data_IF_341442733885
#
_entry.id   IF_341442733885
#
_cell.length_a   1.000
_cell.length_b   1.000
_cell.length_c   1.000
_cell.angle_alpha   90.00
_cell.angle_beta   90.00
_cell.angle_gamma   90.00
#
_symmetry.space_group_name_H-M   'P 1'
#
loop_
_entity.id
_entity.type
_entity.pdbx_description
1 polymer ?
#
# COMPACT_ATOMS: atom_id res chain seq x y z
N UNK A 1 7.11 -14.45 39.83
CA UNK A 1 8.38 -13.60 38.48
C UNK A 1 7.47 -13.86 37.44
N UNK A 2 6.55 -12.77 36.82
CA UNK A 2 6.42 -12.38 34.97
C UNK A 2 7.50 -12.46 34.77
N UNK A 3 7.92 -13.06 33.48
CA UNK A 3 9.20 -13.09 32.18
C UNK A 3 8.26 -12.02 31.52
N UNK A 4 8.53 -11.07 31.16
CA UNK A 4 8.27 -10.38 30.17
C UNK A 4 8.75 -10.63 29.02
N UNK A 5 7.90 -11.87 28.18
CA UNK A 5 8.68 -11.96 26.98
C UNK A 5 8.53 -10.87 26.13
N UNK A 6 9.06 -9.91 25.86
CA UNK A 6 9.14 -8.80 24.79
C UNK A 6 9.63 -9.67 23.96
N UNK A 7 8.51 -9.62 22.84
CA UNK A 7 9.16 -10.58 21.49
C UNK A 7 9.85 -9.16 20.78
N UNK A 8 11.46 -8.94 20.59
CA UNK A 8 11.87 -8.80 19.91
C UNK A 8 11.72 -8.83 18.62
N UNK A 9 10.90 -7.91 17.73
CA UNK A 9 10.36 -8.08 16.25
C UNK A 9 12.12 -7.81 15.75
N UNK A 10 13.04 -8.82 15.27
CA UNK A 10 14.48 -8.92 14.32
C UNK A 10 13.91 -8.31 12.97
N UNK A 11 15.01 -7.04 13.66
CA UNK A 11 15.02 -5.46 12.11
C UNK A 11 16.33 -6.14 11.36
N UNK A 12 16.47 -6.63 10.03
CA UNK A 12 17.23 -6.63 9.60
C UNK A 12 17.48 -5.26 8.67
N UNK A 13 19.31 -4.85 8.41
CA UNK A 13 19.48 -3.70 7.72
C UNK A 13 20.24 -4.13 6.82
N UNK A 14 19.53 -3.30 5.97
CA UNK A 14 19.89 -3.86 4.29
C UNK A 14 20.83 -2.24 4.39
N UNK A 15 22.03 -1.81 3.74
CA UNK A 15 22.52 -0.51 3.91
C UNK A 15 23.56 -1.37 1.94
N UNK A 16 23.09 0.07 1.22
CA UNK A 16 23.64 0.29 -0.09
C UNK A 16 23.88 1.60 -0.49
N UNK A 17 25.33 1.55 -0.50
CA UNK A 17 25.73 3.04 -0.08
C UNK A 17 25.09 4.10 0.40
N UNK A 18 24.49 5.28 0.70
CA UNK A 18 24.22 5.96 1.18
C UNK A 18 22.94 5.75 1.66
N UNK A 19 22.13 4.83 0.76
CA UNK A 19 20.65 4.08 1.57
C UNK A 19 20.90 3.17 2.87
N UNK A 20 20.07 3.14 3.91
CA UNK A 20 19.48 2.18 4.64
C UNK A 20 18.26 1.62 4.60
N UNK A 21 17.80 0.86 4.54
CA UNK A 21 16.38 -0.10 5.03
C UNK A 21 16.06 -0.74 6.02
N UNK A 22 15.42 -0.41 6.97
CA UNK A 22 15.20 -1.80 8.00
C UNK A 22 13.70 -2.30 8.11
N UNK A 23 14.33 -3.41 7.61
CA UNK A 23 13.50 -4.78 7.00
C UNK A 23 12.60 -5.21 8.45
N UNK A 24 12.20 -5.30 8.69
CA UNK A 24 10.56 -6.04 9.92
C UNK A 24 10.16 -6.60 9.00
N UNK A 25 9.73 -7.97 9.99
CA UNK A 25 8.47 -8.55 9.06
C UNK A 25 7.36 -8.44 8.94
N UNK A 26 6.94 -6.97 9.46
CA UNK A 26 5.76 -6.57 8.69
C UNK A 26 5.99 -5.74 7.52
N UNK A 27 7.03 -4.95 7.74
CA UNK A 27 7.60 -4.61 6.06
C UNK A 27 7.27 -5.33 5.33
N UNK A 28 8.35 -6.53 5.71
CA UNK A 28 8.38 -7.48 4.26
C UNK A 28 6.85 -7.93 3.89
N UNK A 29 6.45 -8.44 4.85
CA UNK A 29 4.56 -8.75 4.61
C UNK A 29 3.73 -7.52 4.30
N UNK A 30 4.16 -6.33 4.74
CA UNK A 30 3.40 -4.95 3.92
C UNK A 30 3.99 -4.98 2.20
N UNK A 31 5.15 -5.16 1.90
CA UNK A 31 6.06 -5.21 0.32
C UNK A 31 5.24 -6.56 -0.14
N UNK A 32 5.23 -7.44 0.27
CA UNK A 32 4.92 -8.55 -0.27
C UNK A 32 3.29 -8.24 -0.99
N UNK A 33 2.26 -7.84 -0.40
CA UNK A 33 1.10 -7.98 -0.09
C UNK A 33 1.06 -6.31 -0.99
N UNK A 34 1.76 -5.30 -0.84
CA UNK A 34 1.52 -4.26 -1.87
C UNK A 34 1.95 -4.89 -3.37
N UNK A 35 2.85 -5.52 -3.76
CA UNK A 35 3.83 -6.27 -4.90
C UNK A 35 2.32 -7.06 -5.94
N UNK A 36 1.41 -7.77 -4.56
CA UNK A 36 0.56 -8.65 -5.22
C UNK A 36 -0.93 -7.62 -5.33
N UNK A 37 -1.20 -6.69 -4.63
CA UNK A 37 -1.88 -5.90 -4.54
C UNK A 37 -1.66 -4.71 -5.76
N UNK A 38 -0.93 -4.17 -6.23
CA UNK A 38 -0.56 -3.43 -7.04
C UNK A 38 -0.82 -3.41 -8.55
N UNK A 39 -1.53 -4.67 -8.96
CA UNK A 39 -1.98 -5.04 -9.91
C UNK A 39 -3.54 -4.68 -10.14
N UNK A 40 -4.37 -4.95 -9.17
CA UNK A 40 -5.31 -4.20 -8.63
C UNK A 40 -5.67 -3.19 -8.50
N UNK A 41 -4.61 -2.85 -8.12
CA UNK A 41 -4.66 -0.90 -7.91
C UNK A 41 -4.41 -0.39 -9.17
N UNK A 42 -3.71 -0.40 -10.02
CA UNK A 42 -3.66 0.08 -11.32
C UNK A 42 -4.87 -0.35 -12.41
N UNK A 43 -5.29 -1.91 -11.89
CA UNK A 43 -6.46 -2.25 -12.47
C UNK A 43 -7.94 -1.16 -12.11
N UNK A 44 -8.00 -0.61 -10.89
CA UNK A 44 -8.94 0.19 -10.32
C UNK A 44 -8.57 1.50 -11.07
N UNK A 45 -7.32 1.98 -10.79
CA UNK A 45 -7.39 3.30 -11.70
C UNK A 45 -7.37 3.14 -13.16
N UNK A 46 -7.47 2.54 -13.56
CA UNK A 46 -8.29 2.52 -14.86
C UNK A 46 -9.43 2.23 -15.37
N UNK A 47 -10.23 1.31 -14.29
CA UNK A 47 -11.78 1.26 -14.10
C UNK A 47 -11.92 2.80 -13.46
N UNK A 48 -11.65 3.50 -12.25
CA UNK A 48 -12.12 4.46 -12.20
C UNK A 48 -11.85 5.55 -13.40
N UNK A 49 -10.69 5.77 -13.83
CA UNK A 49 -10.52 6.63 -15.05
C UNK A 49 -11.67 6.80 -16.29
N UNK A 50 -11.98 5.43 -16.31
CA UNK A 50 -13.07 5.33 -17.86
C UNK A 50 -14.50 5.74 -17.24
N UNK A 51 -14.86 5.51 -15.58
CA UNK A 51 -15.70 6.18 -15.45
C UNK A 51 -16.08 7.56 -15.15
N UNK A 52 -15.00 8.07 -14.90
CA UNK A 52 -14.46 9.84 -15.19
C UNK A 52 -15.10 10.30 -16.32
N UNK A 53 -14.39 9.30 -17.56
CA UNK A 53 -14.62 10.00 -18.76
C UNK A 53 -15.75 9.27 -19.27
N UNK A 54 -16.52 8.49 -18.94
CA UNK A 54 -18.36 8.41 -19.31
C UNK A 54 -18.80 9.67 -18.39
N UNK A 55 -18.72 9.62 -17.40
CA UNK A 55 -19.51 10.71 -16.79
C UNK A 55 -19.06 12.12 -17.08
N UNK A 56 -18.27 12.46 -17.41
CA UNK A 56 -17.65 13.72 -18.46
C UNK A 56 -18.07 13.80 -19.53
N UNK A 57 -18.27 12.71 -20.17
CA UNK A 57 -19.45 12.77 -21.51
C UNK A 57 -20.83 12.57 -21.74
N UNK A 58 -21.07 12.62 -20.29
CA UNK A 58 -23.11 12.47 -19.87
C UNK A 58 -23.28 11.12 -19.96
N UNK A 59 -22.50 10.17 -20.14
CA UNK A 59 -22.81 8.72 -20.18
C UNK A 59 -22.17 8.12 -19.42
N UNK A 60 -23.26 8.10 -17.79
CA UNK A 60 -22.49 7.93 -16.70
C UNK A 60 -22.80 5.77 -17.09
N UNK A 61 -22.17 5.04 -16.25
CA UNK A 61 -22.20 3.57 -16.34
C UNK A 61 -23.28 3.46 -15.05
N UNK A 62 -24.41 2.93 -15.28
CA UNK A 62 -25.47 1.75 -14.20
C UNK A 62 -24.78 1.17 -13.60
N UNK A 63 -24.60 1.15 -12.51
CA UNK A 63 -24.15 0.38 -11.57
C UNK A 63 -24.98 -0.29 -10.74
N UNK A 64 -25.02 -1.63 -10.43
CA UNK A 64 -25.84 -2.12 -8.96
C UNK A 64 -25.28 -2.42 -7.66
N UNK A 65 -26.33 -1.73 -6.48
CA UNK A 65 -25.64 -1.74 -5.59
C UNK A 65 -24.34 -2.95 -4.88
N UNK A 66 -24.21 -4.43 -5.79
CA UNK A 66 -23.08 -4.67 -5.52
C UNK A 66 -21.75 -4.36 -5.94
N UNK A 67 -21.89 -3.95 -6.81
CA UNK A 67 -21.14 -3.69 -7.87
C UNK A 67 -20.54 -2.59 -7.46
N UNK A 68 -21.04 -1.45 -6.59
CA UNK A 68 -20.65 0.05 -6.19
C UNK A 68 -19.87 -0.78 -4.53
N UNK A 69 -20.58 -1.48 -3.75
CA UNK A 69 -20.16 -2.43 -2.79
C UNK A 69 -18.36 -3.26 -2.92
N UNK A 70 -18.46 -3.76 -3.97
CA UNK A 70 -17.25 -4.60 -4.42
C UNK A 70 -16.17 -3.48 -4.72
N UNK A 71 -16.61 -2.40 -5.55
CA UNK A 71 -15.30 -1.07 -5.86
C UNK A 71 -15.04 -0.55 -4.53
N UNK A 72 -16.34 -0.16 -4.15
CA UNK A 72 -15.41 0.84 -2.60
C UNK A 72 -14.51 -0.20 -1.52
N UNK A 73 -14.89 -1.77 -1.43
CA UNK A 73 -13.91 -2.22 -0.71
C UNK A 73 -12.71 -2.59 -1.46
N UNK A 74 -12.70 -2.62 -2.48
CA UNK A 74 -11.16 -2.63 -3.56
C UNK A 74 -10.47 -1.22 -2.77
N UNK A 75 -11.23 0.38 -3.19
CA UNK A 75 -10.36 0.81 -2.96
C UNK A 75 -10.01 1.58 -1.48
N UNK A 76 -10.81 0.86 -0.67
CA UNK A 76 -10.59 0.53 0.77
C UNK A 76 -9.11 -0.01 0.96
N UNK A 77 -9.40 -1.30 0.90
CA UNK A 77 -8.14 -2.41 0.92
C UNK A 77 -6.60 -1.76 0.01
N UNK A 78 -7.02 -1.29 -0.99
CA UNK A 78 -5.74 -0.21 -1.86
C UNK A 78 -5.23 0.90 -0.99
N UNK A 79 -6.26 1.75 -0.17
CA UNK A 79 -6.04 2.49 0.82
C UNK A 79 -4.81 1.96 1.85
N UNK A 80 -5.09 1.14 1.84
CA UNK A 80 -4.79 0.54 4.08
C UNK A 80 -3.78 -0.10 3.34
N UNK A 81 -3.36 -0.54 2.33
CA UNK A 81 -1.71 -1.24 1.94
C UNK A 81 -0.70 -0.02 1.12
N UNK A 82 -1.36 1.06 0.87
CA UNK A 82 -0.32 2.50 0.63
C UNK A 82 0.22 2.93 2.08
N UNK A 83 -0.88 2.98 2.60
CA UNK A 83 -0.37 3.28 4.20
C UNK A 83 0.88 2.52 4.94
N UNK A 84 0.44 0.94 4.78
CA UNK A 84 1.39 0.21 5.12
C UNK A 84 2.89 0.29 4.46
N UNK A 85 2.95 0.26 3.21
CA UNK A 85 4.14 0.75 2.16
C UNK A 85 4.74 2.15 2.66
N UNK A 86 3.58 3.26 3.02
CA UNK A 86 4.55 4.83 3.45
C UNK A 86 5.31 4.33 4.94
N UNK A 87 5.02 3.24 5.70
CA UNK A 87 5.40 2.61 7.20
C UNK A 87 6.53 2.13 6.48
N UNK A 88 7.27 1.81 5.72
CA UNK A 88 8.99 1.59 5.32
C UNK A 88 9.39 2.82 5.50
N UNK A 89 10.05 2.33 6.85
CA UNK A 89 11.10 3.27 6.88
C UNK A 89 12.93 3.32 6.24
N UNK A 90 12.52 4.17 4.98
CA UNK A 90 14.37 3.93 3.87
C UNK A 90 14.94 5.21 4.28
N UNK A 91 16.31 4.94 4.72
CA UNK A 91 16.74 6.33 5.05
C UNK A 91 18.07 6.65 3.79
N UNK A 92 18.68 7.88 3.36
CA UNK A 92 19.16 8.28 2.62
C UNK A 92 19.84 9.30 3.72
N UNK A 93 21.49 9.40 3.50
CA UNK A 93 22.18 9.83 4.30
C UNK A 93 21.64 9.97 5.94
N UNK A 94 20.98 8.56 6.48
CA UNK A 94 20.34 9.01 7.75
C UNK A 94 18.86 9.68 7.74
N UNK A 95 18.67 10.62 6.63
CA UNK A 95 17.34 11.21 6.50
C UNK A 95 16.31 10.05 6.14
N UNK A 96 14.83 10.70 6.53
CA UNK A 96 13.98 9.64 6.13
C UNK A 96 13.76 10.09 4.38
N UNK A 97 13.74 9.39 3.55
CA UNK A 97 13.15 9.49 2.15
C UNK A 97 11.58 9.68 2.42
N UNK A 98 11.43 10.91 1.86
CA UNK A 98 10.52 11.77 1.80
C UNK A 98 9.61 11.15 0.12
N UNK A 99 8.20 11.02 0.53
CA UNK A 99 7.86 10.27 -1.45
C UNK A 99 6.81 12.10 -1.14
N UNK A 100 7.18 13.15 -2.10
CA UNK A 100 6.56 14.19 -2.64
C UNK A 100 4.79 14.10 -3.18
#
# INVERSE_FOLDING_TARGET
>A
MKTNNATTQSTTIVSVDNYKLSLTSDAMRAIAQAKEVSGIILKMIDELNTLFIEFGQGNPREYTPQQCLETLSDLLLTKERIADIAAIDIRYNDLPVKTE
#
